data_IF_556604390568
#
_entry.id   IF_556604390568
#
_cell.length_a   1.000
_cell.length_b   1.000
_cell.length_c   1.000
_cell.angle_alpha   90.00
_cell.angle_beta   90.00
_cell.angle_gamma   90.00
#
_symmetry.space_group_name_H-M   'P 1'
#
loop_
_entity.id
_entity.type
_entity.pdbx_description
1 polymer ?
#
# COMPACT_ATOMS: atom_id res chain seq x y z
N UNK A 1 26.35 -4.52 32.36
CA UNK A 1 27.85 -4.55 31.97
C UNK A 1 28.95 -5.15 33.20
N UNK A 2 30.12 -5.89 32.54
CA UNK A 2 30.61 -6.16 33.84
C UNK A 2 32.09 -5.12 33.91
N UNK A 3 32.46 -4.64 35.02
CA UNK A 3 33.44 -3.47 34.84
C UNK A 3 35.08 -4.59 34.55
N UNK A 4 35.75 -3.86 33.74
CA UNK A 4 37.34 -4.34 33.06
C UNK A 4 38.58 -3.56 33.49
N UNK A 5 39.29 -4.11 33.78
CA UNK A 5 40.54 -3.67 33.81
C UNK A 5 41.24 -3.35 32.66
N UNK A 6 41.49 -2.20 32.01
CA UNK A 6 41.91 -2.19 30.96
C UNK A 6 43.67 -1.59 31.00
N UNK A 7 45.17 -2.45 30.90
CA UNK A 7 46.09 -2.62 31.32
C UNK A 7 46.65 -1.73 29.82
N UNK A 8 47.87 -1.35 30.30
CA UNK A 8 48.99 -1.13 28.89
C UNK A 8 49.09 -2.34 28.67
N UNK A 9 49.76 -2.62 27.31
CA UNK A 9 50.04 -3.41 26.26
C UNK A 9 51.72 -3.59 27.38
N UNK A 10 51.29 -5.10 26.98
CA UNK A 10 51.98 -6.67 27.51
C UNK A 10 51.80 -6.95 29.15
N UNK A 11 51.22 -6.13 29.66
CA UNK A 11 50.70 -6.13 31.42
C UNK A 11 50.30 -7.35 31.51
N UNK A 12 48.68 -7.56 30.71
CA UNK A 12 48.10 -8.19 30.94
C UNK A 12 48.31 -9.69 30.58
N UNK A 13 49.33 -9.54 29.76
CA UNK A 13 49.44 -10.88 29.04
C UNK A 13 51.02 -11.66 29.89
N UNK A 14 51.89 -10.73 30.96
CA UNK A 14 52.79 -10.90 31.80
C UNK A 14 51.95 -11.21 33.10
N UNK A 15 50.73 -10.85 33.37
CA UNK A 15 50.35 -11.05 34.48
C UNK A 15 49.73 -12.78 34.50
N UNK A 16 48.91 -12.99 33.06
CA UNK A 16 48.22 -13.90 33.10
C UNK A 16 49.47 -15.27 33.26
N UNK A 17 50.67 -15.20 32.29
CA UNK A 17 52.14 -16.17 32.39
C UNK A 17 52.29 -16.38 33.77
N UNK A 18 52.41 -15.00 35.21
CA UNK A 18 52.57 -15.53 35.98
C UNK A 18 51.95 -16.53 36.92
N UNK A 19 50.56 -15.93 36.47
CA UNK A 19 48.94 -16.59 37.05
C UNK A 19 49.40 -18.58 36.71
N UNK A 20 49.94 -18.83 35.01
CA UNK A 20 49.96 -19.83 34.76
C UNK A 20 51.30 -20.51 35.59
N UNK A 21 52.46 -20.09 35.44
CA UNK A 21 53.31 -20.26 36.36
C UNK A 21 53.25 -20.74 37.96
N UNK A 22 52.61 -19.70 38.67
CA UNK A 22 51.97 -20.04 40.40
C UNK A 22 51.03 -21.36 40.41
N UNK A 23 50.05 -21.52 39.36
CA UNK A 23 49.04 -22.15 39.21
C UNK A 23 49.56 -23.69 38.97
N UNK A 24 50.41 -23.98 38.37
CA UNK A 24 51.46 -25.30 37.59
C UNK A 24 50.67 -26.07 36.93
N UNK A 25 49.31 -25.20 36.18
CA UNK A 25 48.00 -25.94 35.74
C UNK A 25 48.21 -25.09 33.99
N UNK A 26 47.65 -25.80 33.03
CA UNK A 26 47.29 -25.47 31.87
C UNK A 26 46.44 -24.68 31.49
N UNK A 27 46.60 -23.64 30.61
CA UNK A 27 45.38 -22.51 30.36
C UNK A 27 43.88 -22.62 30.25
N UNK A 28 43.35 -23.85 30.04
CA UNK A 28 42.36 -24.33 29.67
C UNK A 28 41.98 -24.96 30.74
N UNK A 29 42.36 -25.18 32.14
CA UNK A 29 42.41 -25.72 33.44
C UNK A 29 41.63 -24.57 33.84
N UNK A 30 42.96 -23.37 34.11
CA UNK A 30 42.36 -21.79 34.89
C UNK A 30 40.70 -21.19 34.09
N UNK A 31 41.03 -21.99 32.38
CA UNK A 31 39.38 -21.09 32.02
C UNK A 31 38.18 -21.73 32.44
N UNK A 32 38.68 -23.13 32.72
CA UNK A 32 37.25 -23.75 33.35
C UNK A 32 36.78 -23.24 34.47
N UNK A 33 37.70 -23.21 35.79
CA UNK A 33 37.90 -22.54 37.00
C UNK A 33 37.34 -21.26 36.94
N UNK A 34 37.27 -20.39 36.19
CA UNK A 34 37.03 -19.37 35.60
C UNK A 34 35.22 -19.31 35.14
N UNK A 35 35.55 -20.28 34.64
CA UNK A 35 33.72 -20.69 34.54
C UNK A 35 33.39 -19.66 33.03
N UNK A 36 34.94 -19.76 32.07
CA UNK A 36 34.67 -19.31 31.19
C UNK A 36 35.32 -19.95 29.56
N UNK A 37 35.00 -19.87 28.70
CA UNK A 37 35.38 -20.83 27.18
C UNK A 37 37.01 -20.61 26.89
N UNK A 38 37.83 -21.28 26.91
CA UNK A 38 38.78 -21.48 26.74
C UNK A 38 39.68 -20.29 25.86
N UNK A 39 39.21 -20.05 24.61
CA UNK A 39 39.06 -19.36 23.68
C UNK A 39 39.34 -17.83 23.95
N UNK A 40 38.54 -17.71 24.98
CA UNK A 40 38.37 -15.96 25.54
C UNK A 40 39.23 -15.58 26.79
N UNK A 41 40.29 -16.84 27.26
CA UNK A 41 41.08 -17.07 28.17
C UNK A 41 42.84 -16.45 26.87
N UNK A 42 42.84 -17.77 25.91
CA UNK A 42 43.48 -17.39 25.20
C UNK A 42 43.46 -15.46 24.28
N UNK A 43 42.29 -15.19 24.31
CA UNK A 43 42.07 -13.89 23.56
C UNK A 43 42.83 -12.49 24.61
N UNK A 44 42.40 -12.82 26.21
CA UNK A 44 42.92 -12.30 27.28
C UNK A 44 44.44 -12.11 26.81
N UNK A 45 45.47 -13.48 26.87
CA UNK A 45 47.05 -13.38 26.77
C UNK A 45 46.99 -13.18 25.64
N UNK A 46 46.38 -12.88 24.34
CA UNK A 46 46.81 -12.15 23.74
C UNK A 46 46.13 -10.45 23.57
N UNK A 47 45.97 -10.01 24.58
CA UNK A 47 45.33 -8.38 24.57
C UNK A 47 43.89 -7.83 23.89
N UNK A 48 43.49 -9.19 23.10
CA UNK A 48 42.64 -8.94 22.27
C UNK A 48 41.51 -8.27 22.66
N UNK A 49 41.17 -8.72 24.36
CA UNK A 49 40.02 -7.79 24.86
C UNK A 49 40.72 -8.17 26.10
N UNK A 50 40.34 -6.91 27.45
CA UNK A 50 40.67 -6.64 28.77
C UNK A 50 40.13 -7.67 29.78
N UNK A 51 40.69 -8.13 30.73
CA UNK A 51 40.31 -8.76 31.69
C UNK A 51 39.08 -8.28 32.76
N UNK A 52 37.77 -8.90 32.96
CA UNK A 52 36.89 -8.62 33.73
C UNK A 52 37.25 -8.20 35.37
N UNK A 53 36.77 -7.55 35.89
CA UNK A 53 37.44 -7.25 37.46
C UNK A 53 37.19 -8.84 38.43
N UNK A 54 36.27 -9.28 38.05
CA UNK A 54 35.81 -11.06 38.52
C UNK A 54 36.56 -11.48 38.54
N UNK A 55 37.15 -11.64 37.23
CA UNK A 55 38.20 -12.80 36.68
C UNK A 55 39.67 -12.35 38.03
N UNK A 56 40.15 -11.10 37.45
CA UNK A 56 41.22 -10.98 38.51
C UNK A 56 41.01 -11.22 40.15
N UNK A 57 40.03 -10.65 40.46
CA UNK A 57 39.80 -11.05 41.68
C UNK A 57 39.85 -12.67 42.11
N UNK A 58 39.41 -13.55 41.53
CA UNK A 58 39.36 -14.83 41.28
C UNK A 58 40.64 -15.79 41.13
N UNK A 59 41.19 -15.24 40.40
CA UNK A 59 42.89 -15.42 39.65
C UNK A 59 43.66 -15.05 41.40
N UNK A 60 43.63 -13.60 41.49
CA UNK A 60 44.57 -13.14 42.85
C UNK A 60 44.34 -14.12 43.82
N UNK A 61 42.67 -14.33 44.53
CA UNK A 61 42.43 -14.90 45.30
C UNK A 61 43.24 -16.28 45.61
N UNK A 62 42.71 -17.17 43.95
CA UNK A 62 42.95 -18.25 44.26
C UNK A 62 44.87 -19.00 43.97
N UNK A 63 45.77 -17.79 43.52
CA UNK A 63 46.85 -18.36 43.13
C UNK A 63 47.49 -17.43 43.65
N UNK A 64 47.32 -16.51 44.98
CA UNK A 64 48.02 -15.42 45.22
C UNK A 64 48.97 -14.83 44.29
N UNK A 65 48.24 -14.04 43.57
CA UNK A 65 48.94 -13.00 42.89
C UNK A 65 48.46 -11.69 42.75
N UNK A 66 49.10 -10.64 41.95
CA UNK A 66 48.45 -9.60 42.61
C UNK A 66 48.91 -9.02 40.85
N UNK A 67 47.54 -7.86 40.39
CA UNK A 67 47.61 -7.43 39.31
C UNK A 67 48.96 -6.56 39.36
N UNK A 68 49.99 -6.24 38.47
CA UNK A 68 50.98 -5.46 38.85
C UNK A 68 50.45 -4.23 38.07
N UNK A 69 49.75 -3.43 38.22
CA UNK A 69 49.43 -2.19 38.07
C UNK A 69 48.17 -1.78 38.79
N UNK A 70 47.77 -0.38 39.06
CA UNK A 70 47.03 0.17 39.53
C UNK A 70 45.58 -0.07 39.13
N UNK A 71 44.69 -1.33 39.89
CA UNK A 71 43.30 -0.96 40.09
C UNK A 71 42.82 0.12 39.74
N UNK A 72 42.37 1.32 40.19
CA UNK A 72 41.42 2.35 39.78
C UNK A 72 42.05 3.11 38.67
N UNK A 73 43.67 3.02 38.59
CA UNK A 73 43.99 3.38 36.98
C UNK A 73 43.57 2.55 35.80
N UNK A 74 43.31 1.26 36.14
CA UNK A 74 42.95 0.48 35.02
C UNK A 74 41.45 0.73 34.62
N UNK A 75 40.73 0.91 35.98
CA UNK A 75 39.06 1.13 35.65
C UNK A 75 38.75 2.18 35.11
N UNK A 76 39.58 3.45 35.54
CA UNK A 76 39.65 4.52 34.64
C UNK A 76 39.74 4.72 33.49
N UNK A 77 40.92 4.00 33.10
CA UNK A 77 41.36 4.36 31.59
C UNK A 77 39.59 3.32 30.85
N UNK A 78 39.42 1.96 31.73
CA UNK A 78 38.34 1.42 31.15
C UNK A 78 37.18 2.30 31.03
N UNK A 79 36.58 3.06 31.79
CA UNK A 79 35.61 4.37 31.47
C UNK A 79 35.83 5.06 30.43
N UNK A 80 36.85 5.43 30.82
CA UNK A 80 37.34 6.65 29.36
C UNK A 80 36.95 6.09 27.76
N UNK A 81 38.00 4.69 27.96
CA UNK A 81 38.16 3.88 26.69
C UNK A 81 36.66 3.58 26.48
N UNK A 82 35.83 2.94 26.93
CA UNK A 82 34.35 2.57 26.69
C UNK A 82 33.46 4.07 26.32
N UNK A 83 33.58 4.83 26.99
CA UNK A 83 32.85 6.13 26.94
C UNK A 83 33.41 6.61 25.49
N UNK A 84 34.79 6.92 25.08
CA UNK A 84 35.19 6.96 23.98
C UNK A 84 34.64 6.07 22.82
N UNK A 85 34.68 5.24 22.77
CA UNK A 85 33.70 4.02 21.80
C UNK A 85 32.38 3.92 21.53
N UNK A 86 31.91 4.18 22.43
CA UNK A 86 30.02 4.39 22.26
C UNK A 86 29.89 5.44 21.50
N UNK A 87 30.27 6.92 21.93
CA UNK A 87 30.93 8.00 21.40
C UNK A 87 30.99 7.52 19.73
N UNK A 88 31.97 6.85 19.40
CA UNK A 88 31.92 6.70 18.32
C UNK A 88 31.77 6.09 17.67
N UNK A 89 30.31 5.48 17.88
CA UNK A 89 29.48 4.16 17.42
C UNK A 89 28.10 5.03 17.27
N UNK A 90 28.13 6.18 18.50
CA UNK A 90 26.50 7.37 18.54
C UNK A 90 26.85 7.97 17.14
N UNK A 91 27.98 8.21 17.22
CA UNK A 91 28.52 9.13 15.75
C UNK A 91 28.30 8.97 14.57
N UNK A 92 28.76 7.50 14.32
CA UNK A 92 28.64 6.13 13.56
C UNK A 92 27.15 6.63 12.97
N UNK A 93 26.11 6.10 14.15
CA UNK A 93 25.23 5.67 13.91
C UNK A 93 24.24 6.84 13.12
N UNK A 94 24.65 7.86 14.06
CA UNK A 94 24.02 9.01 13.32
C UNK A 94 24.67 9.72 12.17
N UNK A 95 25.66 9.38 11.69
CA UNK A 95 25.63 9.71 10.13
C UNK A 95 25.13 8.82 9.06
N UNK A 96 24.99 7.67 9.78
CA UNK A 96 24.28 6.30 8.73
C UNK A 96 22.81 6.30 8.58
N UNK A 97 22.20 6.65 10.00
CA UNK A 97 20.72 6.92 9.81
C UNK A 97 19.87 8.21 10.23
N UNK A 98 20.58 8.64 10.89
CA UNK A 98 20.09 10.41 11.17
C UNK A 98 19.93 10.29 12.76
N UNK A 99 19.21 11.21 13.64
CA UNK A 99 19.13 11.31 15.08
C UNK A 99 18.55 10.56 15.51
N UNK A 100 19.02 9.81 16.76
CA UNK A 100 18.26 8.60 17.88
C UNK A 100 16.68 9.01 17.85
N UNK A 101 15.95 8.55 17.49
CA UNK A 101 14.55 9.05 17.74
C UNK A 101 13.48 9.74 16.83
N UNK A 102 14.39 10.42 15.85
CA UNK A 102 13.98 10.83 14.82
C UNK A 102 13.13 10.41 14.06
N UNK A 103 12.11 10.86 13.20
CA UNK A 103 10.99 10.04 12.24
C UNK A 103 11.61 9.90 11.14
N UNK A 104 12.70 10.51 10.51
CA UNK A 104 14.03 10.26 8.96
C UNK A 104 14.81 9.33 9.64
N UNK A 105 14.73 9.05 10.56
CA UNK A 105 15.92 8.33 11.43
C UNK A 105 15.27 6.65 11.08
N UNK A 106 13.76 7.05 12.27
CA UNK A 106 13.46 5.50 11.86
C UNK A 106 13.11 4.83 10.71
N UNK A 107 12.76 5.95 9.95
CA UNK A 107 12.27 5.86 8.49
C UNK A 107 13.51 5.00 7.63
N UNK A 108 15.29 6.08 7.51
CA UNK A 108 16.20 5.09 7.00
C UNK A 108 16.23 3.94 8.03
N UNK A 109 16.42 4.30 8.92
CA UNK A 109 16.99 2.64 9.49
C UNK A 109 16.23 0.99 9.37
N UNK A 110 14.76 1.67 9.24
CA UNK A 110 13.52 1.11 8.42
C UNK A 110 13.51 0.07 6.98
N UNK A 111 13.80 1.35 6.24
CA UNK A 111 14.30 1.26 4.98
C UNK A 111 15.27 0.07 4.85
N UNK A 112 16.66 0.54 5.23
CA UNK A 112 17.54 -0.25 5.23
C UNK A 112 17.63 -1.74 6.16
N UNK A 113 16.80 -1.73 6.85
CA UNK A 113 16.09 -3.32 7.51
C UNK A 113 15.79 -3.98 6.98
N UNK A 114 14.34 -3.59 5.62
CA UNK A 114 13.68 -4.06 4.97
C UNK A 114 14.75 -4.63 3.74
N UNK A 115 15.98 -3.86 3.25
CA UNK A 115 16.55 -4.03 2.16
C UNK A 115 17.42 -5.03 2.14
N UNK A 116 17.97 -5.03 3.88
CA UNK A 116 18.91 -6.25 3.96
C UNK A 116 18.29 -7.74 4.19
N UNK A 117 17.09 -7.64 4.67
CA UNK A 117 15.96 -8.53 4.83
C UNK A 117 15.68 -9.21 2.80
N UNK A 118 15.30 -8.43 2.39
CA UNK A 118 15.44 -8.54 1.43
C UNK A 118 16.39 -9.01 0.07
N UNK A 119 17.54 -8.54 0.55
CA UNK A 119 18.94 -8.96 -0.04
C UNK A 119 19.15 -10.62 0.37
N UNK A 120 18.70 -11.02 1.85
CA UNK A 120 18.83 -12.06 2.27
C UNK A 120 17.59 -13.34 2.09
N UNK A 121 16.92 -12.86 1.28
CA UNK A 121 16.06 -13.88 0.53
C UNK A 121 14.89 -13.79 1.68
N UNK A 122 14.92 -13.49 3.05
CA UNK A 122 13.88 -13.86 4.06
C UNK A 122 12.36 -13.13 3.99
N UNK A 123 12.88 -11.50 2.89
CA UNK A 123 11.16 -11.20 2.92
C UNK A 123 11.05 -11.04 1.17
N UNK A 124 10.01 -11.75 1.07
CA UNK A 124 9.64 -11.61 -0.57
C UNK A 124 9.97 -9.84 -1.51
N UNK A 125 10.31 -9.88 -2.24
CA UNK A 125 10.61 -8.96 -3.58
C UNK A 125 9.24 -8.10 -3.65
N UNK A 126 8.95 -7.39 -3.61
CA UNK A 126 7.34 -6.19 -3.67
C UNK A 126 7.03 -6.85 -5.56
N UNK A 127 5.84 -7.10 -5.51
CA UNK A 127 5.37 -7.91 -6.23
C UNK A 127 5.58 -6.69 -7.63
N UNK A 128 6.16 -6.75 -8.63
CA UNK A 128 5.76 -5.91 -9.92
C UNK A 128 4.62 -5.52 -10.37
N UNK A 129 4.36 -4.04 -10.56
CA UNK A 129 3.04 -3.24 -11.02
C UNK A 129 3.42 -2.82 -12.25
N UNK A 130 2.35 -4.00 -13.46
CA UNK A 130 2.73 -3.17 -14.50
C UNK A 130 1.56 -2.13 -14.91
N UNK A 131 2.03 -0.79 -15.68
CA UNK A 131 1.12 -0.19 -16.00
C UNK A 131 0.88 0.17 -17.51
N UNK A 132 -0.17 0.63 -18.01
CA UNK A 132 -0.02 1.10 -19.69
C UNK A 132 0.74 2.29 -19.81
N UNK A 133 1.55 1.99 -20.74
CA UNK A 133 2.42 3.27 -21.17
C UNK A 133 1.98 4.85 -22.25
N UNK A 134 0.49 4.41 -22.24
CA UNK A 134 0.39 5.05 -23.19
C UNK A 134 -1.65 5.04 -22.37
N UNK A 135 -2.46 6.15 -22.64
CA UNK A 135 -3.59 6.35 -22.39
C UNK A 135 -4.20 5.89 -23.36
N UNK A 136 -5.53 5.39 -23.22
CA UNK A 136 -6.64 4.57 -24.14
C UNK A 136 -7.55 3.94 -23.32
N UNK A 137 -8.77 4.26 -23.86
CA UNK A 137 -10.08 4.02 -23.97
C UNK A 137 -10.33 3.02 -22.60
N UNK A 138 -9.88 1.86 -22.91
CA UNK A 138 -10.05 0.80 -21.69
C UNK A 138 -9.48 1.65 -20.36
N UNK A 139 -8.56 2.23 -20.60
CA UNK A 139 -8.12 3.28 -19.25
C UNK A 139 -9.03 4.11 -18.25
N UNK A 140 -9.55 4.78 -19.98
CA UNK A 140 -10.47 5.90 -19.38
C UNK A 140 -11.60 5.30 -18.63
N UNK A 141 -12.19 4.08 -19.43
CA UNK A 141 -13.28 3.44 -18.96
C UNK A 141 -13.30 2.76 -17.12
N UNK A 142 -11.90 2.52 -17.44
CA UNK A 142 -11.65 1.81 -15.80
C UNK A 142 -11.20 2.76 -14.96
N UNK A 143 -10.87 4.23 -15.17
CA UNK A 143 -11.12 5.37 -14.56
C UNK A 143 -12.41 5.60 -14.02
N UNK A 144 -13.62 5.89 -15.31
CA UNK A 144 -14.99 5.87 -14.54
C UNK A 144 -15.56 4.92 -13.59
N UNK A 145 -15.24 3.51 -13.70
CA UNK A 145 -15.45 2.49 -12.69
C UNK A 145 -14.68 2.89 -11.48
N UNK A 146 -13.35 3.38 -10.96
CA UNK A 146 -12.81 3.96 -10.37
C UNK A 146 -13.82 5.09 -9.64
N UNK A 147 -14.20 5.54 -10.15
CA UNK A 147 -14.73 7.15 -10.20
C UNK A 147 -15.84 7.03 -9.67
N UNK A 148 -16.73 6.12 -9.86
CA UNK A 148 -18.40 5.73 -9.22
C UNK A 148 -17.73 4.80 -8.09
N UNK A 149 -17.63 3.54 -8.66
CA UNK A 149 -17.67 2.63 -7.49
C UNK A 149 -16.41 2.15 -6.75
N UNK A 150 -15.36 3.05 -6.96
CA UNK A 150 -14.03 2.92 -6.37
C UNK A 150 -13.61 3.30 -5.46
N UNK A 151 -12.56 3.07 -4.38
CA UNK A 151 -12.33 3.91 -3.28
C UNK A 151 -10.24 3.62 -3.52
N UNK A 152 -10.15 4.45 -3.50
CA UNK A 152 -8.30 4.35 -3.05
C UNK A 152 -8.10 5.01 -2.11
N UNK A 153 -7.33 4.26 -1.43
CA UNK A 153 -6.37 4.41 0.11
C UNK A 153 -5.25 4.27 0.16
N UNK A 154 -4.29 4.78 1.15
CA UNK A 154 -3.17 4.78 0.93
C UNK A 154 -1.95 3.58 0.55
N UNK A 155 -2.78 2.43 0.48
CA UNK A 155 -1.97 1.18 0.69
C UNK A 155 -2.86 -0.11 -0.87
N UNK A 156 -3.98 0.46 -0.87
CA UNK A 156 -5.01 -0.38 -1.46
C UNK A 156 -6.36 0.35 -2.29
N UNK A 157 -6.90 -0.25 -3.21
CA UNK A 157 -7.77 0.35 -4.04
C UNK A 157 -8.85 -0.66 -3.97
N UNK A 158 -10.55 -0.52 -4.15
CA UNK A 158 -10.85 -1.75 -4.06
C UNK A 158 -12.47 -0.66 -4.68
N UNK A 159 -12.99 -1.73 -5.60
CA UNK A 159 -14.28 -1.55 -6.38
C UNK A 159 -15.34 -2.35 -6.24
N UNK A 160 -16.63 -1.56 -5.51
CA UNK A 160 -17.70 -2.58 -4.74
C UNK A 160 -18.61 -2.45 -6.05
N UNK A 161 -19.37 -3.42 -6.53
CA UNK A 161 -19.90 -3.90 -6.99
C UNK A 161 -21.46 -4.69 -6.52
N UNK A 162 -22.28 -5.39 -7.00
CA UNK A 162 -23.63 -5.47 -6.24
C UNK A 162 -23.13 -7.23 -7.07
N UNK A 163 -23.25 -8.51 -5.72
CA UNK A 163 -23.11 -9.61 -5.97
C UNK A 163 -24.24 -10.65 -7.16
N UNK A 164 -24.71 -9.88 -7.22
CA UNK A 164 -26.22 -10.76 -7.95
C UNK A 164 -25.78 -9.65 -9.21
N UNK A 165 -26.55 -8.62 -9.02
CA UNK A 165 -27.01 -8.03 -10.15
C UNK A 165 -25.90 -7.52 -11.19
N UNK A 166 -25.05 -7.08 -10.76
CA UNK A 166 -23.24 -7.14 -11.38
C UNK A 166 -22.56 -8.06 -11.49
N UNK A 167 -22.91 -9.29 -11.55
CA UNK A 167 -22.02 -10.59 -11.29
C UNK A 167 -20.89 -10.45 -12.48
N UNK A 168 -22.17 -10.36 -13.51
CA UNK A 168 -21.67 -10.47 -15.29
C UNK A 168 -20.58 -9.51 -15.30
N UNK A 169 -20.81 -7.96 -14.55
CA UNK A 169 -19.75 -7.22 -14.64
C UNK A 169 -18.86 -7.02 -13.89
N UNK A 170 -18.91 -7.80 -12.66
CA UNK A 170 -17.66 -7.60 -11.86
C UNK A 170 -16.62 -8.93 -12.53
N UNK A 171 -17.21 -9.90 -13.32
CA UNK A 171 -16.03 -10.76 -14.30
C UNK A 171 -15.35 -9.99 -15.38
N UNK A 172 -16.35 -8.94 -16.12
CA UNK A 172 -15.96 -7.89 -16.94
C UNK A 172 -14.94 -6.95 -16.71
N UNK A 173 -14.88 -6.46 -15.17
CA UNK A 173 -13.86 -5.50 -14.74
C UNK A 173 -12.86 -5.96 -14.10
N UNK A 174 -12.82 -7.31 -13.48
CA UNK A 174 -12.00 -8.33 -13.41
C UNK A 174 -10.89 -8.74 -14.68
N UNK A 175 -11.47 -8.88 -16.12
CA UNK A 175 -10.43 -8.76 -17.01
C UNK A 175 -9.93 -7.61 -17.17
N UNK A 176 -10.69 -6.67 -17.50
CA UNK A 176 -10.04 -5.32 -17.91
C UNK A 176 -8.91 -4.99 -17.08
N UNK A 177 -8.62 -5.29 -15.78
CA UNK A 177 -7.77 -4.83 -14.67
C UNK A 177 -6.79 -5.46 -15.13
N UNK A 178 -6.92 -7.56 -15.40
CA UNK A 178 -5.62 -7.63 -15.49
C UNK A 178 -5.39 -7.70 -17.58
N UNK A 179 -5.69 -7.15 -18.06
CA UNK A 179 -5.56 -6.39 -19.21
C UNK A 179 -4.93 -5.32 -19.35
N UNK A 180 -5.01 -4.01 -18.37
CA UNK A 180 -4.24 -3.13 -18.12
C UNK A 180 -3.39 -3.40 -17.19
N UNK A 181 -3.10 -3.88 -16.14
CA UNK A 181 -2.01 -3.98 -14.85
C UNK A 181 -1.69 -5.53 -15.13
N UNK A 182 -1.66 -6.33 -15.79
CA UNK A 182 -1.20 -7.29 -15.69
C UNK A 182 -0.84 -8.27 -14.28
N UNK A 183 -2.28 -7.60 -13.54
CA UNK A 183 -2.43 -8.16 -12.34
C UNK A 183 -3.93 -8.64 -11.82
N UNK A 184 -3.99 -9.51 -10.52
CA UNK A 184 -4.69 -10.15 -10.66
C UNK A 184 -5.17 -9.88 -9.47
N UNK A 185 -6.76 -9.44 -9.54
CA UNK A 185 -7.10 -8.67 -8.48
C UNK A 185 -7.89 -9.74 -7.46
N UNK A 186 -8.20 -9.64 -6.24
CA UNK A 186 -8.46 -10.63 -5.34
C UNK A 186 -10.18 -9.84 -5.42
N UNK A 187 -11.26 -10.98 -5.20
CA UNK A 187 -12.36 -10.92 -5.25
C UNK A 187 -12.80 -11.62 -3.99
N UNK A 188 -13.78 -10.82 -3.16
CA UNK A 188 -13.96 -11.25 -1.97
C UNK A 188 -15.57 -10.41 -2.09
N UNK A 189 -16.32 -11.85 -1.61
CA UNK A 189 -17.76 -11.84 -1.53
C UNK A 189 -18.06 -11.60 -0.19
N UNK A 190 -18.64 -10.49 0.05
CA UNK A 190 -19.84 -10.78 1.19
C UNK A 190 -21.06 -10.62 0.93
N UNK A 191 -21.55 -11.36 1.27
CA UNK A 191 -22.84 -12.64 1.50
C UNK A 191 -23.96 -11.66 2.22
N UNK A 192 -23.38 -11.17 2.90
CA UNK A 192 -24.55 -10.66 4.57
C UNK A 192 -24.64 -9.65 3.64
N UNK A 193 -23.99 -8.52 2.72
CA UNK A 193 -24.51 -7.67 2.00
C UNK A 193 -24.88 -7.75 0.18
N UNK A 194 -24.52 -8.86 -0.46
CA UNK A 194 -25.10 -8.93 -1.65
C UNK A 194 -23.86 -8.09 -2.34
N UNK A 195 -22.75 -8.16 -2.00
CA UNK A 195 -21.53 -7.77 -2.25
C UNK A 195 -20.20 -8.30 -2.80
N UNK A 196 -19.97 -7.82 -4.30
CA UNK A 196 -18.35 -8.07 -4.43
C UNK A 196 -17.05 -6.96 -4.32
N UNK A 197 -16.18 -7.08 -3.61
CA UNK A 197 -15.08 -6.97 -3.68
C UNK A 197 -14.09 -6.56 -4.47
N UNK A 198 -13.58 -6.18 -5.15
CA UNK A 198 -12.77 -6.48 -6.13
C UNK A 198 -11.21 -5.47 -5.67
N UNK A 199 -10.55 -5.98 -5.19
CA UNK A 199 -9.59 -5.20 -4.07
C UNK A 199 -7.78 -5.87 -4.85
N UNK A 200 -7.02 -4.76 -5.50
CA UNK A 200 -5.65 -4.04 -5.44
C UNK A 200 -5.44 -3.60 -4.19
N UNK A 201 -4.19 -4.45 -4.48
CA UNK A 201 -3.16 -3.86 -3.02
C UNK A 201 -1.64 -3.48 -4.01
N UNK A 202 -0.89 -2.89 -3.21
CA UNK A 202 0.50 -2.44 -3.54
C UNK A 202 0.29 -0.34 -3.53
N UNK A 203 1.68 0.00 -3.22
CA UNK A 203 2.00 1.18 -3.32
C UNK A 203 2.24 1.58 -4.67
N UNK A 204 2.84 0.57 -5.80
CA UNK A 204 2.67 1.35 -7.30
C UNK A 204 1.86 1.61 -8.03
N UNK A 205 0.61 0.39 -7.10
CA UNK A 205 -0.44 1.00 -8.21
C UNK A 205 -1.11 2.54 -7.47
N UNK A 206 -1.68 2.91 -6.44
CA UNK A 206 -1.62 3.86 -6.07
C UNK A 206 -0.86 4.91 -6.43
N UNK A 207 0.39 5.35 -6.42
CA UNK A 207 1.14 6.15 -7.29
C UNK A 207 1.07 6.53 -8.49
N UNK A 208 0.40 5.12 -9.30
CA UNK A 208 0.38 5.64 -10.64
C UNK A 208 -1.07 5.98 -10.69
N UNK A 209 -2.30 5.35 -9.74
CA UNK A 209 -2.79 6.85 -10.09
C UNK A 209 -3.57 8.06 -9.93
N UNK A 210 -2.65 8.29 -8.99
CA UNK A 210 -2.18 9.43 -8.64
C UNK A 210 -1.55 10.10 -9.53
N UNK A 211 -0.58 9.49 -10.12
CA UNK A 211 -0.27 10.21 -11.32
C UNK A 211 -0.75 10.38 -12.39
N UNK A 212 -2.25 9.67 -12.70
CA UNK A 212 -2.95 9.54 -13.80
C UNK A 212 -4.20 10.75 -13.34
N UNK A 213 -3.97 11.43 -12.17
CA UNK A 213 -4.68 12.09 -11.75
C UNK A 213 -5.94 11.94 -10.62
N UNK A 214 -5.93 10.77 -10.35
CA UNK A 214 -6.93 10.35 -8.99
C UNK A 214 -6.49 10.94 -7.56
N UNK A 215 -7.53 10.76 -7.11
CA UNK A 215 -7.28 11.47 -5.56
C UNK A 215 -6.98 10.12 -4.49
N UNK A 216 -6.39 10.00 -3.28
CA UNK A 216 -6.51 9.39 -2.18
C UNK A 216 -7.78 9.89 -1.55
N UNK A 217 -8.68 8.78 -1.14
CA UNK A 217 -9.54 9.14 0.10
C UNK A 217 -11.16 9.48 -0.40
N UNK A 218 -11.70 10.37 0.23
CA UNK A 218 -13.09 10.56 0.30
C UNK A 218 -13.61 11.05 -1.16
N UNK A 219 -13.98 10.31 -2.29
CA UNK A 219 -14.66 11.00 -3.26
C UNK A 219 -15.28 12.83 -3.50
N UNK A 220 -16.07 12.62 -2.24
CA UNK A 220 -17.86 13.34 -2.36
C UNK A 220 -16.97 14.73 -1.38
N UNK A 221 -15.95 14.47 -0.29
CA UNK A 221 -15.63 15.43 0.39
C UNK A 221 -14.44 16.21 -0.36
N UNK A 222 -13.74 15.82 -1.54
CA UNK A 222 -12.84 16.16 -2.27
C UNK A 222 -13.44 16.63 -3.53
N UNK A 223 -14.69 16.84 -4.31
CA UNK A 223 -15.47 16.84 -5.23
C UNK A 223 -14.35 16.39 -6.13
N UNK A 224 -14.42 15.27 -6.26
CA UNK A 224 -13.47 14.39 -7.37
C UNK A 224 -13.80 14.63 -8.79
N UNK A 225 -13.05 15.10 -9.84
CA UNK A 225 -13.18 15.20 -11.42
C UNK A 225 -12.30 14.45 -11.72
N UNK A 226 -13.08 14.19 -13.01
CA UNK A 226 -12.06 13.63 -14.26
C UNK A 226 -11.00 13.78 -14.59
N UNK A 227 -9.63 13.13 -14.62
CA UNK A 227 -8.74 13.77 -15.40
C UNK A 227 -8.84 14.38 -16.52
N UNK A 228 -7.68 15.71 -16.72
CA UNK A 228 -7.30 15.93 -17.86
C UNK A 228 -7.13 15.49 -19.41
N UNK A 229 -6.40 14.01 -19.25
CA UNK A 229 -6.60 13.53 -20.04
C UNK A 229 -7.03 12.65 -20.79
N UNK A 230 -8.61 12.42 -19.94
CA UNK A 230 -9.59 11.81 -20.59
C UNK A 230 -10.17 12.95 -21.15
N UNK A 231 -10.28 14.73 -20.75
CA UNK A 231 -11.26 15.59 -21.03
C UNK A 231 -10.95 15.97 -22.47
N UNK A 232 -9.43 16.03 -22.66
CA UNK A 232 -8.46 16.26 -24.04
C UNK A 232 -9.17 15.23 -24.89
N UNK A 233 -9.93 13.97 -25.09
CA UNK A 233 -9.80 13.51 -26.16
C UNK A 233 -11.29 12.68 -26.20
N UNK A 234 -12.38 12.99 -27.11
CA UNK A 234 -13.56 12.71 -26.83
C UNK A 234 -13.97 11.44 -26.69
N UNK A 235 -12.95 10.36 -27.76
CA UNK A 235 -13.24 8.80 -27.64
C UNK A 235 -13.12 8.56 -25.73
N UNK A 236 -12.19 9.07 -24.97
CA UNK A 236 -11.60 8.86 -23.28
C UNK A 236 -13.18 9.87 -23.05
N UNK A 237 -12.94 10.05 -23.28
CA UNK A 237 -14.73 11.03 -22.56
C UNK A 237 -16.12 10.08 -23.01
N UNK A 238 -16.15 9.41 -23.49
CA UNK A 238 -17.31 8.93 -23.82
C UNK A 238 -16.91 7.52 -23.59
N UNK A 239 -15.44 6.54 -23.57
CA UNK A 239 -15.64 5.84 -22.40
C UNK A 239 -15.54 5.88 -21.37
N UNK A 240 -14.88 6.72 -20.77
CA UNK A 240 -15.06 7.31 -18.73
C UNK A 240 -16.66 7.06 -18.71
N UNK A 241 -17.32 7.83 -19.68
CA UNK A 241 -18.62 8.10 -19.51
C UNK A 241 -19.50 6.74 -19.39
N UNK A 242 -19.31 5.96 -19.98
CA UNK A 242 -19.67 4.50 -19.72
C UNK A 242 -19.21 3.75 -18.45
N UNK A 243 -18.22 4.16 -18.34
CA UNK A 243 -17.88 3.27 -16.76
C UNK A 243 -18.38 4.10 -15.97
N UNK A 244 -18.77 5.11 -15.77
CA UNK A 244 -19.53 6.34 -14.47
C UNK A 244 -21.33 5.56 -14.87
N UNK A 245 -21.44 5.58 -15.54
CA UNK A 245 -22.92 5.45 -16.03
C UNK A 245 -23.46 3.61 -16.02
N UNK A 246 -22.28 2.79 -16.40
CA UNK A 246 -22.41 1.00 -15.74
C UNK A 246 -22.56 1.25 -14.06
N UNK A 247 -21.49 2.02 -13.09
CA UNK A 247 -21.64 2.12 -12.08
C UNK A 247 -23.01 2.69 -11.32
N UNK A 248 -22.77 4.11 -11.66
CA UNK A 248 -23.73 5.03 -10.90
C UNK A 248 -24.94 5.34 -11.59
N UNK A 249 -24.85 5.09 -12.76
CA UNK A 249 -26.02 5.11 -13.49
C UNK A 249 -27.04 4.04 -13.73
N UNK A 250 -28.37 4.09 -14.74
CA UNK A 250 -29.19 3.47 -14.52
C UNK A 250 -30.17 3.80 -15.80
N UNK A 251 -30.65 2.76 -16.18
CA UNK A 251 -32.26 2.99 -17.25
C UNK A 251 -33.00 2.60 -16.45
N UNK A 252 -34.47 3.18 -16.43
CA UNK A 252 -35.48 2.63 -15.65
C UNK A 252 -36.28 2.84 -16.62
N UNK A 253 -37.61 2.38 -16.32
CA UNK A 253 -39.06 2.05 -17.18
C UNK A 253 -39.86 2.85 -16.31
N UNK A 254 -40.51 3.94 -17.00
CA UNK A 254 -41.18 4.98 -16.41
C UNK A 254 -42.97 4.77 -17.27
N UNK A 255 -43.53 4.31 -16.30
CA UNK A 255 -44.90 4.08 -17.33
C UNK A 255 -45.55 5.53 -16.31
N UNK A 256 -46.92 5.66 -17.07
CA UNK A 256 -48.36 6.53 -16.92
C UNK A 256 -49.24 6.06 -17.44
N UNK A 257 -50.20 6.14 -17.25
CA UNK A 257 -51.76 5.99 -17.68
C UNK A 257 -52.53 7.19 -18.02
N UNK A 258 -52.97 7.97 -19.15
CA UNK A 258 -53.75 8.71 -19.44
C UNK A 258 -54.85 8.58 -20.33
N UNK A 259 -55.70 8.71 -20.22
CA UNK A 259 -57.55 7.96 -20.78
C UNK A 259 -57.38 7.12 -20.85
N UNK A 260 -56.86 6.29 -19.92
CA UNK A 260 -57.11 4.76 -19.57
C UNK A 260 -56.39 3.84 -20.90
N UNK A 261 -55.16 4.60 -20.90
CA UNK A 261 -53.78 3.94 -22.18
C UNK A 261 -52.82 4.10 -21.24
N UNK A 262 -52.05 2.73 -21.14
CA UNK A 262 -50.78 2.88 -20.60
C UNK A 262 -49.97 3.21 -21.08
N UNK A 263 -48.83 4.06 -21.06
CA UNK A 263 -47.65 4.53 -21.98
C UNK A 263 -46.48 4.16 -21.20
N UNK A 264 -45.51 3.65 -21.56
CA UNK A 264 -44.09 3.12 -21.57
C UNK A 264 -42.99 3.96 -21.48
N UNK A 265 -41.89 4.84 -21.22
CA UNK A 265 -40.98 4.59 -21.75
C UNK A 265 -39.53 4.39 -20.78
N UNK A 266 -38.42 4.49 -21.81
CA UNK A 266 -37.48 4.19 -21.23
C UNK A 266 -36.16 5.07 -20.55
N UNK A 267 -35.59 5.63 -20.02
CA UNK A 267 -34.92 6.71 -19.43
C UNK A 267 -34.06 6.44 -18.49
N UNK A 268 -32.72 7.65 -19.12
CA UNK A 268 -31.10 6.96 -18.35
C UNK A 268 -31.23 8.16 -17.76
N UNK A 269 -30.76 7.57 -16.65
CA UNK A 269 -30.11 8.39 -15.26
C UNK A 269 -28.72 8.16 -14.98
N UNK A 270 -27.95 9.79 -14.50
CA UNK A 270 -26.62 9.34 -14.01
C UNK A 270 -27.22 10.03 -12.58
N UNK A 271 -26.55 9.58 -11.43
CA UNK A 271 -26.27 10.26 -10.00
C UNK A 271 -25.07 9.87 -9.08
N UNK A 272 -24.76 11.34 -9.22
CA UNK A 272 -23.68 11.49 -8.24
C UNK A 272 -23.51 12.83 -7.35
N UNK A 273 -22.47 12.34 -6.38
CA UNK A 273 -22.53 13.44 -5.33
C UNK A 273 -21.22 14.16 -5.41
N UNK A 274 -20.39 14.15 -6.36
CA UNK A 274 -19.68 14.98 -7.01
C UNK A 274 -20.21 15.70 -8.22
N UNK A 275 -19.77 17.22 -7.78
CA UNK A 275 -20.27 18.25 -8.77
C UNK A 275 -19.27 18.11 -10.34
N UNK A 276 -18.25 17.91 -9.88
CA UNK A 276 -17.72 18.33 -11.59
C UNK A 276 -18.07 16.76 -12.20
N UNK A 277 -18.10 15.28 -11.63
CA UNK A 277 -18.58 14.18 -12.44
C UNK A 277 -20.09 14.25 -12.90
N UNK A 278 -20.88 15.18 -12.41
CA UNK A 278 -22.13 15.28 -13.26
C UNK A 278 -22.01 16.25 -13.96
N UNK A 279 -21.11 17.35 -14.17
CA UNK A 279 -20.82 18.23 -15.64
C UNK A 279 -20.25 17.65 -16.45
N UNK A 280 -19.45 16.45 -15.94
CA UNK A 280 -18.27 16.14 -17.09
C UNK A 280 -19.51 14.90 -17.83
N UNK A 281 -20.34 14.23 -16.95
CA UNK A 281 -21.60 13.55 -17.73
C UNK A 281 -22.04 13.87 -18.87
N UNK A 282 -22.69 15.49 -18.32
CA UNK A 282 -23.81 16.54 -18.73
C UNK A 282 -22.98 16.63 -20.19
N UNK A 283 -21.90 17.26 -20.22
CA UNK A 283 -21.15 18.11 -21.51
C UNK A 283 -20.62 16.66 -22.51
N UNK A 284 -20.25 15.38 -21.82
CA UNK A 284 -20.04 14.26 -22.69
C UNK A 284 -20.99 14.02 -23.48
N UNK A 285 -22.49 14.40 -22.59
CA UNK A 285 -23.68 13.52 -23.39
C UNK A 285 -23.90 14.67 -24.58
N UNK A 286 -23.69 16.12 -24.05
CA UNK A 286 -24.05 17.06 -25.12
C UNK A 286 -23.12 17.02 -26.55
N UNK A 287 -21.76 16.71 -26.03
CA UNK A 287 -20.41 16.89 -26.99
C UNK A 287 -20.83 15.85 -27.95
N UNK A 288 -21.75 14.90 -27.62
CA UNK A 288 -22.07 13.72 -28.15
C UNK A 288 -23.70 13.94 -29.29
N UNK A 289 -24.09 15.09 -29.07
CA UNK A 289 -25.31 14.83 -29.57
C UNK A 289 -26.62 14.72 -29.18
N UNK A 290 -26.98 14.77 -27.62
CA UNK A 290 -27.55 14.34 -27.11
C UNK A 290 -27.81 15.32 -26.35
N UNK A 291 -29.75 15.67 -25.38
CA UNK A 291 -29.85 16.83 -25.24
C UNK A 291 -30.66 16.54 -23.52
N UNK A 292 -29.17 16.03 -22.70
CA UNK A 292 -29.66 15.48 -21.37
C UNK A 292 -29.90 17.17 -20.12
N UNK A 293 -30.65 16.74 -19.33
CA UNK A 293 -31.26 17.48 -18.55
C UNK A 293 -30.33 17.55 -17.15
N UNK A 294 -29.95 18.44 -16.58
CA UNK A 294 -29.10 18.48 -14.92
C UNK A 294 -30.22 18.94 -14.35
N UNK A 295 -30.20 18.36 -12.94
CA UNK A 295 -30.88 18.74 -12.01
C UNK A 295 -30.18 18.87 -10.81
N UNK A 296 -29.79 19.86 -10.56
CA UNK A 296 -28.65 20.38 -9.00
C UNK A 296 -29.59 21.08 -8.07
N UNK A 297 -30.79 21.20 -8.11
CA UNK A 297 -31.50 21.62 -6.89
C UNK A 297 -32.18 20.69 -5.89
N UNK A 298 -31.34 19.60 -6.44
CA UNK A 298 -32.30 18.34 -5.45
C UNK A 298 -31.05 17.70 -4.15
N UNK A 299 -31.28 16.85 -3.38
CA UNK A 299 -30.41 16.22 -2.44
C UNK A 299 -29.70 15.03 -3.11
N UNK A 300 -30.35 14.31 -4.11
CA UNK A 300 -29.64 13.71 -4.91
C UNK A 300 -29.52 13.81 -6.64
N UNK A 301 -28.42 14.87 -6.76
CA UNK A 301 -28.11 15.45 -7.99
C UNK A 301 -28.11 14.65 -9.14
N UNK A 302 -28.25 14.68 -10.49
CA UNK A 302 -28.71 13.78 -11.46
C UNK A 302 -28.66 14.36 -12.94
N UNK A 303 -28.35 13.64 -14.14
CA UNK A 303 -28.46 13.87 -14.84
C UNK A 303 -29.27 12.81 -15.71
N UNK A 304 -30.21 13.28 -16.68
CA UNK A 304 -31.08 12.63 -17.52
C UNK A 304 -30.73 12.71 -18.95
N UNK A 305 -31.33 11.53 -19.50
CA UNK A 305 -32.15 11.36 -20.81
C UNK A 305 -33.47 10.78 -20.79
N UNK A 306 -34.31 12.00 -21.25
CA UNK A 306 -35.55 11.44 -21.14
C UNK A 306 -36.25 11.16 -22.04
N UNK A 307 -35.19 11.44 -23.40
CA UNK A 307 -36.51 10.51 -24.90
C UNK A 307 -35.89 9.24 -25.07
N UNK A 308 -36.46 8.30 -25.38
CA UNK A 308 -36.15 7.24 -25.84
C UNK A 308 -35.15 7.00 -26.91
N UNK A 309 -35.79 7.59 -27.97
CA UNK A 309 -35.05 7.22 -28.75
C UNK A 309 -33.36 7.64 -28.44
N UNK A 310 -32.86 8.92 -27.98
CA UNK A 310 -31.58 9.32 -27.59
C UNK A 310 -31.21 8.52 -26.56
N UNK A 311 -31.89 7.65 -25.66
CA UNK A 311 -31.04 6.46 -24.89
C UNK A 311 -30.86 4.90 -26.05
N UNK A 312 -31.68 4.79 -27.17
CA UNK A 312 -31.16 3.71 -27.86
C UNK A 312 -30.25 4.14 -28.59
N UNK A 313 -29.53 5.77 -29.06
CA UNK A 313 -28.43 6.31 -29.48
C UNK A 313 -27.47 5.93 -28.75
N UNK A 314 -27.70 6.29 -27.30
CA UNK A 314 -26.87 6.22 -26.14
C UNK A 314 -26.45 4.88 -26.40
N UNK A 315 -27.03 3.75 -26.20
CA UNK A 315 -26.39 2.97 -26.43
C UNK A 315 -25.98 2.03 -27.50
N UNK A 316 -26.12 2.57 -28.37
CA UNK A 316 -24.88 2.64 -29.73
C UNK A 316 -24.37 3.39 -29.89
N UNK A 317 -23.43 4.62 -29.28
CA UNK A 317 -22.56 5.17 -29.42
C UNK A 317 -21.60 5.46 -28.19
N UNK A 318 -22.58 5.00 -26.45
CA UNK A 318 -21.33 4.87 -25.66
C UNK A 318 -21.67 3.70 -25.36
N UNK A 319 -22.64 3.14 -25.33
CA UNK A 319 -22.80 1.85 -25.21
C UNK A 319 -23.04 1.17 -23.31
N UNK A 320 -22.92 0.15 -22.97
CA UNK A 320 -22.73 -0.49 -21.70
C UNK A 320 -22.23 -1.62 -21.90
N UNK A 321 -21.37 -1.74 -20.30
CA UNK A 321 -20.67 -3.26 -20.42
C UNK A 321 -21.13 -4.06 -19.32
N UNK A 322 -22.32 -2.68 -18.20
CA UNK A 322 -23.17 -3.66 -16.75
C UNK A 322 -24.80 -3.73 -17.96
N UNK A 323 -24.79 -5.08 -17.77
CA UNK A 323 -25.51 -6.02 -18.18
C UNK A 323 -27.19 -5.85 -17.81
N UNK A 324 -26.77 -5.47 -16.17
CA UNK A 324 -27.93 -4.95 -15.54
C UNK A 324 -29.03 -3.80 -16.03
N UNK A 325 -28.47 -2.85 -16.59
CA UNK A 325 -28.84 -1.67 -17.48
C UNK A 325 -29.77 -1.89 -18.61
N UNK A 326 -29.37 -2.81 -18.97
CA UNK A 326 -30.04 -3.81 -20.70
C UNK A 326 -31.26 -4.29 -19.96
N UNK A 327 -31.58 -4.86 -19.16
CA UNK A 327 -32.78 -6.30 -18.28
C UNK A 327 -34.09 -4.79 -18.67
N UNK A 328 -34.12 -3.80 -18.27
CA UNK A 328 -35.47 -3.13 -18.67
C UNK A 328 -35.64 -2.65 -20.10
N UNK A 329 -34.89 -3.05 -21.29
CA UNK A 329 -34.87 -2.52 -22.61
C UNK A 329 -35.57 -4.05 -22.88
N UNK A 330 -34.95 -5.34 -22.52
CA UNK A 330 -35.55 -6.80 -23.20
C UNK A 330 -36.65 -7.08 -23.09
N UNK A 331 -37.70 -6.50 -22.11
CA UNK A 331 -39.13 -6.48 -21.38
C UNK A 331 -39.63 -4.76 -22.11
N UNK A 332 -39.37 -4.08 -22.96
CA UNK A 332 -39.85 -2.70 -23.85
C UNK A 332 -39.93 -3.10 -25.32
N UNK A 333 -39.40 -4.07 -26.22
CA UNK A 333 -39.38 -4.43 -26.97
C UNK A 333 -40.44 -5.71 -27.81
N UNK A 334 -40.69 -6.26 -26.55
CA UNK A 334 -41.99 -7.44 -26.35
C UNK A 334 -43.33 -6.87 -26.12
N UNK A 335 -43.36 -5.48 -25.69
CA UNK A 335 -44.65 -4.92 -25.72
C UNK A 335 -45.26 -4.07 -27.17
N UNK A 336 -43.76 -3.49 -27.75
CA UNK A 336 -44.39 -2.57 -29.39
C UNK A 336 -44.90 -3.63 -30.30
N UNK A 337 -45.25 -5.09 -30.04
CA UNK A 337 -45.86 -6.02 -30.66
C UNK A 337 -47.26 -5.75 -30.21
N UNK A 338 -47.59 -5.51 -28.73
CA UNK A 338 -49.02 -5.85 -28.33
C UNK A 338 -49.83 -4.25 -28.33
N UNK A 339 -50.04 -3.69 -29.97
CA UNK A 339 -51.40 -3.03 -29.57
C UNK A 339 -52.04 -3.34 -31.12
N UNK A 340 -53.25 -3.47 -31.02
CA UNK A 340 -54.87 -3.27 -31.45
C UNK A 340 -54.51 -4.73 -31.95
N UNK A 341 -55.78 -5.24 -31.48
CA UNK A 341 -57.03 -6.19 -31.81
C UNK A 341 -58.06 -5.41 -30.75
#
# INVERSE_FOLDING_TARGET
MKNRYKLPAGIQRKYLIEVESKSRSKPYLIAKYLHINPRSYRDWKREKFSLTTAAVNILEKKFQTYLPYSKSKALDTWKTHKSRMARKGGIALTKKYGGPGTPEGRSKGGKHAMALLRKRGIIAPAKPFYHPNRYSENLAEFVGILLGDGHIGKKQWSITLNSLADKKYALYVKRLIISLFHFQPSIHNRKDYHVNVILGSGIKSIQYFQKIGLLIGNKVKQQVDVPEWIKFNPLFCIACLRGLVDTDGGIFKHSYTVNSKRYSYIKLCFVNRSIPLLNFAYKTLTDSGFHPKQIMQVANKRVWLYNQSEVKDYLKIVGTRNHRLLKNLEESDSWSIREVC
#
